data_IF_207505953293
#
_entry.id   IF_207505953293
#
_cell.length_a   1.000
_cell.length_b   1.000
_cell.length_c   1.000
_cell.angle_alpha   90.00
_cell.angle_beta   90.00
_cell.angle_gamma   90.00
#
_symmetry.space_group_name_H-M   'P 1'
#
loop_
_entity.id
_entity.type
_entity.pdbx_description
1 polymer ?
#
# COMPACT_ATOMS: atom_id res chain seq x y z
N UNK A 1 4.57 18.86 1.86
CA UNK A 1 3.67 17.84 2.42
C UNK A 1 4.80 16.94 1.08
N UNK A 2 5.30 16.27 1.09
CA UNK A 2 6.35 15.06 0.15
C UNK A 2 5.27 14.21 -0.07
N UNK A 3 4.83 13.92 -1.90
CA UNK A 3 3.86 13.07 -1.83
C UNK A 3 5.32 11.86 -2.42
N UNK A 4 4.31 10.53 -1.78
CA UNK A 4 4.96 9.49 -2.15
C UNK A 4 5.43 8.63 -3.56
N UNK A 5 6.75 8.44 -4.09
CA UNK A 5 7.28 8.47 -5.65
C UNK A 5 7.53 7.32 -5.29
N UNK A 6 7.49 6.05 -6.71
CA UNK A 6 8.03 5.60 -6.64
C UNK A 6 7.01 4.02 -6.29
N UNK A 7 5.70 4.06 -6.54
CA UNK A 7 4.68 3.33 -6.33
C UNK A 7 5.26 1.99 -7.10
N UNK A 8 4.70 0.65 -6.61
CA UNK A 8 4.85 -0.85 -6.87
C UNK A 8 3.53 -0.86 -7.03
N UNK A 9 2.99 -1.87 -7.92
CA UNK A 9 1.22 -2.10 -7.71
C UNK A 9 2.06 -3.67 -7.68
N UNK A 10 0.59 -4.24 -6.95
CA UNK A 10 0.87 -5.60 -6.33
C UNK A 10 0.80 -6.20 -7.29
N UNK A 11 1.47 -8.00 -7.12
CA UNK A 11 1.57 -8.71 -8.69
C UNK A 11 0.28 -9.61 -8.26
N UNK A 12 -0.73 -9.61 -7.13
CA UNK A 12 -1.57 -10.06 -6.78
C UNK A 12 -2.88 -9.08 -8.05
N UNK A 13 -2.70 -8.02 -7.98
CA UNK A 13 -3.43 -7.19 -8.88
C UNK A 13 -3.79 -7.93 -10.48
N UNK A 14 -4.59 -8.88 -10.45
CA UNK A 14 -5.33 -9.22 -11.95
C UNK A 14 -6.29 -8.35 -12.30
N UNK A 15 -6.31 -9.22 -13.52
CA UNK A 15 -7.65 -7.91 -14.65
C UNK A 15 -8.58 -7.52 -13.90
N UNK A 16 -9.02 -8.26 -13.12
CA UNK A 16 -10.48 -7.89 -12.40
C UNK A 16 -10.32 -7.50 -10.73
N UNK A 17 -9.46 -8.13 -10.01
CA UNK A 17 -9.81 -7.42 -8.49
C UNK A 17 -8.30 -7.38 -8.10
N UNK A 18 -8.32 -6.37 -7.17
CA UNK A 18 -7.29 -6.47 -6.36
C UNK A 18 -6.15 -5.66 -6.48
N UNK A 19 -6.59 -4.15 -6.64
CA UNK A 19 -5.51 -3.06 -7.43
C UNK A 19 -4.97 -1.92 -6.06
N UNK A 20 -4.28 -2.37 -5.88
CA UNK A 20 -3.51 -1.72 -4.73
C UNK A 20 -2.07 -1.43 -4.95
N UNK A 21 -1.32 -0.34 -4.79
CA UNK A 21 -0.19 -0.08 -4.94
C UNK A 21 0.39 0.58 -3.87
N UNK A 22 1.78 0.50 -2.80
CA UNK A 22 2.63 0.60 -2.17
C UNK A 22 3.78 1.23 -2.86
N UNK A 23 3.80 2.21 -2.00
CA UNK A 23 5.56 3.03 -1.56
C UNK A 23 6.39 3.34 -0.89
N UNK A 24 7.18 3.16 -0.39
CA UNK A 24 8.19 3.04 0.69
C UNK A 24 8.39 4.67 0.57
N UNK A 25 8.38 5.31 1.69
CA UNK A 25 8.84 6.21 2.43
C UNK A 25 9.42 6.54 3.60
N UNK A 26 9.91 7.70 4.15
CA UNK A 26 11.66 7.49 4.57
C UNK A 26 10.68 7.32 6.14
N UNK A 27 9.06 7.82 6.35
CA UNK A 27 8.90 7.29 7.94
C UNK A 27 8.05 6.10 7.68
N UNK A 28 7.81 5.52 6.30
CA UNK A 28 7.18 4.09 6.86
C UNK A 28 6.49 3.90 5.03
N UNK A 29 5.36 3.75 4.61
CA UNK A 29 4.70 3.47 4.19
C UNK A 29 3.13 4.33 3.45
N UNK A 30 3.22 3.77 1.99
CA UNK A 30 2.10 4.55 1.74
C UNK A 30 0.93 3.57 0.81
N UNK A 31 -0.30 3.45 1.51
CA UNK A 31 -1.06 2.43 0.51
C UNK A 31 -1.92 3.58 -0.30
N UNK A 32 -2.49 3.62 -1.80
CA UNK A 32 -3.55 3.62 -2.35
C UNK A 32 -4.09 2.79 -3.58
N UNK A 33 -5.83 2.91 -3.61
CA UNK A 33 -6.42 2.13 -5.07
C UNK A 33 -5.04 2.84 -5.78
N UNK A 34 -4.96 1.98 -7.05
CA UNK A 34 -4.63 1.87 -8.29
C UNK A 34 -5.35 2.23 -9.12
N UNK A 35 -6.89 2.07 -8.69
CA UNK A 35 -7.58 2.25 -10.09
C UNK A 35 -8.42 3.99 -9.40
N UNK A 36 -7.91 4.35 -8.77
CA UNK A 36 -8.71 6.18 -8.07
C UNK A 36 -7.41 6.48 -7.58
N UNK A 37 -6.01 6.76 -8.10
CA UNK A 37 -5.19 7.39 -7.24
C UNK A 37 -5.28 8.53 -7.23
N UNK A 38 -6.37 9.32 -7.92
CA UNK A 38 -6.40 10.46 -7.25
C UNK A 38 -7.09 10.68 -6.24
N UNK A 39 -7.70 9.67 -5.50
CA UNK A 39 -8.35 9.91 -4.33
C UNK A 39 -7.98 10.03 -3.29
N UNK A 40 -6.48 9.76 -3.10
CA UNK A 40 -5.49 10.41 -2.10
C UNK A 40 -4.31 8.60 -2.06
N UNK A 41 -4.09 8.75 -0.45
CA UNK A 41 -3.37 7.43 -0.67
C UNK A 41 -3.59 7.49 1.35
N UNK A 42 -3.48 6.37 1.60
CA UNK A 42 -3.03 5.97 3.20
C UNK A 42 -1.76 6.15 3.33
N UNK A 43 -1.16 6.94 4.60
CA UNK A 43 0.44 7.00 5.42
C UNK A 43 0.50 6.09 6.27
N UNK A 44 1.23 4.97 6.47
CA UNK A 44 1.34 4.16 7.72
C UNK A 44 3.10 4.42 8.19
N UNK A 45 3.04 4.37 9.66
CA UNK A 45 4.56 4.77 10.42
C UNK A 45 4.98 3.28 10.41
N UNK A 46 6.26 3.36 10.10
CA UNK A 46 6.67 2.19 9.91
C UNK A 46 6.39 0.77 10.95
N UNK A 47 5.83 1.35 12.11
CA UNK A 47 5.36 0.06 13.13
C UNK A 47 3.75 -0.17 13.04
N UNK A 48 2.89 0.85 12.53
CA UNK A 48 2.15 0.24 11.98
C UNK A 48 2.05 -0.34 10.68
N UNK A 49 2.64 -0.44 9.58
CA UNK A 49 3.17 -1.11 8.34
C UNK A 49 3.41 -2.16 8.70
N UNK A 50 4.24 -2.46 10.10
CA UNK A 50 4.60 -3.92 9.83
C UNK A 50 3.40 -4.87 10.87
N UNK A 51 2.75 -3.77 11.63
CA UNK A 51 1.50 -4.48 12.14
C UNK A 51 0.26 -4.98 11.21
N UNK A 52 0.41 -4.21 10.13
CA UNK A 52 -0.65 -4.07 9.18
C UNK A 52 -0.31 -5.45 8.19
N UNK A 53 1.29 -5.67 7.88
CA UNK A 53 1.55 -6.68 7.05
C UNK A 53 1.58 -8.05 8.08
N UNK A 54 1.94 -8.04 9.25
CA UNK A 54 1.57 -9.06 10.20
C UNK A 54 -0.06 -9.40 10.34
N UNK A 55 -1.35 -8.99 10.19
CA UNK A 55 -2.13 -9.24 10.36
C UNK A 55 -3.00 -9.56 8.91
N UNK A 56 -2.24 -8.94 8.18
CA UNK A 56 -2.59 -9.23 6.49
C UNK A 56 -2.11 -11.02 5.91
N UNK A 57 -0.80 -11.19 6.71
CA UNK A 57 -0.31 -12.57 6.27
C UNK A 57 -0.84 -13.66 7.15
N UNK A 58 -1.65 -13.25 8.25
CA UNK A 58 -2.49 -14.06 9.32
C UNK A 58 -3.75 -14.73 8.70
N UNK A 59 -4.24 -13.65 8.06
CA UNK A 59 -5.47 -13.89 7.68
C UNK A 59 -5.29 -14.21 6.12
N UNK A 60 -4.37 -14.77 5.69
CA UNK A 60 -4.11 -15.37 4.42
C UNK A 60 -4.00 -16.21 4.25
N UNK A 61 -4.13 -17.10 5.93
CA UNK A 61 -3.82 -18.75 5.93
C UNK A 61 -4.86 -18.84 6.29
#
# INVERSE_FOLDING_TARGET
>A
MQSPQNWRKSSYSGDRSNCVEVADVPSGAALRDSQNPDLGHLRFALTEWTAFLGSAETDLR
#
